data_IF_456347695940
#
_entry.id   IF_456347695940
#
_cell.length_a   1.000
_cell.length_b   1.000
_cell.length_c   1.000
_cell.angle_alpha   90.00
_cell.angle_beta   90.00
_cell.angle_gamma   90.00
#
_symmetry.space_group_name_H-M   'P 1'
#
loop_
_entity.id
_entity.type
_entity.pdbx_description
1 polymer ?
#
# COMPACT_ATOMS: atom_id res chain seq x y z
N UNK A 1 -25.56 -19.75 -14.43
CA UNK A 1 -25.84 -18.24 -14.20
C UNK A 1 -26.25 -18.74 -12.71
N UNK A 2 -26.26 -19.49 -11.97
CA UNK A 2 -26.44 -19.47 -10.71
C UNK A 2 -25.67 -19.39 -9.53
N UNK A 3 -24.69 -19.25 -9.89
CA UNK A 3 -23.63 -18.94 -8.89
C UNK A 3 -23.35 -17.64 -8.42
N UNK A 4 -23.90 -16.87 -8.99
CA UNK A 4 -23.64 -15.16 -8.82
C UNK A 4 -23.92 -14.29 -7.55
N UNK A 5 -24.67 -15.36 -6.83
CA UNK A 5 -24.79 -15.23 -5.21
C UNK A 5 -23.96 -15.46 -4.18
N UNK A 6 -22.67 -16.09 -4.38
CA UNK A 6 -21.56 -16.14 -3.83
C UNK A 6 -21.45 -14.78 -3.02
N UNK A 7 -22.21 -14.12 -2.17
CA UNK A 7 -22.03 -12.99 -1.61
C UNK A 7 -20.75 -12.15 -2.08
N UNK A 8 -20.76 -10.81 -2.18
CA UNK A 8 -19.53 -9.93 -2.50
C UNK A 8 -19.20 -9.78 -1.09
N UNK A 9 -17.94 -10.26 -0.66
CA UNK A 9 -17.45 -10.36 0.26
C UNK A 9 -16.76 -8.83 1.19
N UNK A 10 -17.49 -7.81 1.15
CA UNK A 10 -17.35 -6.31 1.33
C UNK A 10 -17.64 -6.32 3.13
N UNK A 11 -17.31 -5.46 3.59
CA UNK A 11 -17.84 -5.22 5.23
C UNK A 11 -17.75 -3.82 5.14
N UNK A 12 -18.91 -3.58 5.35
CA UNK A 12 -19.36 -2.11 5.37
C UNK A 12 -20.72 -1.90 6.85
N UNK A 13 -20.74 -0.96 7.70
CA UNK A 13 -21.13 -0.67 8.74
C UNK A 13 -22.83 -0.45 8.34
N UNK A 14 -23.56 -0.80 9.32
CA UNK A 14 -24.84 -0.77 8.94
C UNK A 14 -25.89 0.19 9.01
N UNK A 15 -26.69 0.32 7.87
CA UNK A 15 -27.51 1.58 7.72
C UNK A 15 -28.76 1.52 8.88
N UNK A 16 -28.46 2.44 9.99
CA UNK A 16 -29.50 3.00 10.69
C UNK A 16 -29.91 4.13 11.08
N UNK A 17 -29.17 5.52 10.49
CA UNK A 17 -29.79 6.36 10.81
C UNK A 17 -30.93 7.19 9.30
N UNK A 18 -31.67 7.75 9.46
CA UNK A 18 -32.81 8.50 8.64
C UNK A 18 -32.54 9.99 8.24
N UNK A 19 -31.72 10.79 9.23
CA UNK A 19 -31.66 12.07 8.80
C UNK A 19 -29.50 12.31 9.30
N UNK A 20 -28.94 13.06 9.04
CA UNK A 20 -27.46 13.36 9.40
C UNK A 20 -27.90 14.51 10.69
N UNK A 21 -26.98 14.73 11.36
CA UNK A 21 -27.04 15.57 12.57
C UNK A 21 -26.90 17.13 12.79
N UNK A 22 -25.62 17.02 11.35
CA UNK A 22 -24.88 18.26 11.37
C UNK A 22 -25.27 18.94 9.95
N UNK A 23 -26.43 18.29 9.16
CA UNK A 23 -27.01 19.16 7.84
C UNK A 23 -28.24 18.71 7.82
N UNK A 24 -28.87 19.02 6.62
CA UNK A 24 -29.80 18.05 5.89
C UNK A 24 -28.99 17.00 4.79
N UNK A 25 -29.71 15.89 4.55
CA UNK A 25 -29.18 14.58 3.59
C UNK A 25 -29.24 15.48 1.99
N UNK A 26 -29.02 16.26 1.69
CA UNK A 26 -29.12 17.28 0.63
C UNK A 26 -28.03 17.60 -0.01
N UNK A 27 -27.57 17.63 -1.26
CA UNK A 27 -25.97 18.01 -2.08
C UNK A 27 -25.80 19.48 -1.48
N UNK A 28 -26.84 20.19 -1.71
CA UNK A 28 -26.41 21.51 -1.36
C UNK A 28 -26.32 22.07 0.14
N UNK A 29 -26.83 21.24 0.64
CA UNK A 29 -26.85 21.31 2.42
C UNK A 29 -25.28 21.09 2.81
N UNK A 30 -25.00 19.73 2.51
CA UNK A 30 -23.85 19.32 2.58
C UNK A 30 -22.53 20.20 1.79
N UNK A 31 -22.69 20.92 0.71
CA UNK A 31 -22.36 21.67 -0.10
C UNK A 31 -21.60 22.80 1.06
N UNK A 32 -22.66 23.39 1.17
CA UNK A 32 -22.75 24.63 2.43
C UNK A 32 -21.59 24.29 3.76
N UNK A 33 -22.40 22.81 4.10
CA UNK A 33 -21.14 22.30 5.47
C UNK A 33 -19.85 22.40 5.18
N UNK A 34 -19.86 21.81 4.00
CA UNK A 34 -18.33 21.49 3.26
C UNK A 34 -17.35 22.98 3.42
N UNK A 35 -17.88 23.81 2.79
CA UNK A 35 -17.37 25.04 2.81
C UNK A 35 -17.26 25.74 4.00
N UNK A 36 -18.07 25.73 5.31
CA UNK A 36 -17.76 26.22 6.29
C UNK A 36 -17.29 25.58 7.29
N UNK A 37 -16.08 24.20 6.92
CA UNK A 37 -15.01 23.91 7.62
C UNK A 37 -14.18 24.24 7.27
N UNK A 38 -13.44 24.67 8.69
CA UNK A 38 -12.41 25.55 8.96
C UNK A 38 -10.86 24.61 8.70
N UNK A 39 -11.49 24.96 7.32
CA UNK A 39 -9.26 24.41 6.30
C UNK A 39 -8.28 24.75 7.62
N UNK A 40 -8.11 26.00 7.69
CA UNK A 40 -7.11 26.41 8.63
C UNK A 40 -6.50 25.76 9.90
N UNK A 41 -7.60 25.19 10.27
CA UNK A 41 -7.71 23.89 12.02
C UNK A 41 -7.68 22.36 11.40
N UNK A 42 -6.87 21.92 10.95
CA UNK A 42 -6.78 20.44 10.13
C UNK A 42 -6.97 19.19 11.21
N UNK A 43 -6.67 19.62 12.05
CA UNK A 43 -6.97 19.03 13.27
C UNK A 43 -8.76 18.61 13.66
N UNK A 44 -9.14 19.88 13.69
CA UNK A 44 -10.79 20.35 14.09
C UNK A 44 -11.59 19.55 12.48
N UNK A 45 -10.96 19.98 11.35
CA UNK A 45 -11.55 19.27 10.13
C UNK A 45 -11.69 17.91 10.15
N UNK A 46 -10.86 17.51 10.52
CA UNK A 46 -10.23 15.92 10.40
C UNK A 46 -11.54 15.18 11.50
N UNK A 47 -11.62 15.58 12.09
CA UNK A 47 -12.79 15.34 13.12
C UNK A 47 -13.93 15.29 12.66
N UNK A 48 -14.52 16.59 12.45
CA UNK A 48 -15.95 17.25 11.47
C UNK A 48 -16.06 16.13 10.75
N UNK A 49 -15.18 15.80 9.21
CA UNK A 49 -14.88 15.29 8.29
C UNK A 49 -15.41 13.14 8.94
N UNK A 50 -14.51 12.65 10.03
CA UNK A 50 -14.81 11.87 10.49
C UNK A 50 -16.14 11.32 11.07
N UNK A 51 -16.25 12.49 12.16
CA UNK A 51 -18.02 12.25 12.35
C UNK A 51 -19.30 11.90 11.15
N UNK A 52 -18.72 13.21 10.21
CA UNK A 52 -19.79 13.10 8.86
C UNK A 52 -19.50 11.93 8.19
N UNK A 53 -18.71 11.53 7.69
CA UNK A 53 -18.40 10.11 7.19
C UNK A 53 -18.87 8.59 7.90
N UNK A 54 -18.93 8.45 8.91
CA UNK A 54 -19.78 7.60 9.85
C UNK A 54 -21.16 8.05 10.31
N UNK A 55 -21.52 8.85 9.87
CA UNK A 55 -22.86 9.21 10.04
C UNK A 55 -23.61 8.87 8.94
N UNK A 56 -22.74 9.38 7.53
CA UNK A 56 -22.96 9.35 6.62
C UNK A 56 -23.05 7.77 5.76
N UNK A 57 -22.29 7.01 6.52
CA UNK A 57 -22.31 5.29 6.23
C UNK A 57 -23.31 4.59 6.62
N UNK A 58 -23.89 5.14 8.07
CA UNK A 58 -25.00 4.80 8.72
C UNK A 58 -26.65 5.75 8.42
N UNK A 59 -26.64 6.18 7.56
CA UNK A 59 -27.56 7.09 6.61
C UNK A 59 -28.32 6.20 5.77
N UNK A 60 -29.37 5.95 5.99
CA UNK A 60 -30.32 4.85 4.89
C UNK A 60 -30.84 6.05 3.98
N UNK A 61 -30.44 6.13 2.65
CA UNK A 61 -30.59 6.60 1.38
C UNK A 61 -30.37 5.98 0.40
N UNK A 62 -31.22 6.60 -0.74
CA UNK A 62 -30.80 6.24 -1.86
C UNK A 62 -29.29 5.98 -2.84
N UNK A 63 -28.86 4.91 -3.42
CA UNK A 63 -27.66 5.00 -3.98
C UNK A 63 -26.77 6.20 -4.84
N UNK A 64 -27.97 6.52 -5.76
CA UNK A 64 -27.68 7.85 -6.41
C UNK A 64 -27.39 9.21 -5.74
N UNK A 65 -28.58 9.53 -4.52
CA UNK A 65 -28.07 9.99 -3.52
C UNK A 65 -27.09 10.56 -2.58
N UNK A 66 -26.89 9.03 -1.98
CA UNK A 66 -25.26 8.69 -1.50
C UNK A 66 -24.02 9.29 -2.07
N UNK A 67 -23.93 8.71 -3.56
CA UNK A 67 -23.22 9.01 -4.65
C UNK A 67 -22.90 10.21 -4.39
N UNK A 68 -23.87 11.08 -4.85
CA UNK A 68 -24.02 12.77 -4.84
C UNK A 68 -23.16 13.40 -3.50
N UNK A 69 -23.63 13.10 -2.07
CA UNK A 69 -22.96 13.53 -0.72
C UNK A 69 -21.54 12.78 -0.92
N UNK A 70 -20.94 11.67 -0.90
CA UNK A 70 -19.59 11.03 -1.06
C UNK A 70 -19.02 11.83 -1.69
N UNK A 71 -19.64 12.26 -3.01
CA UNK A 71 -18.79 13.10 -3.74
C UNK A 71 -18.16 14.44 -3.67
N UNK A 72 -19.50 15.15 -2.48
CA UNK A 72 -17.97 15.93 -2.10
C UNK A 72 -17.80 16.06 -1.08
N UNK A 73 -17.58 15.43 -0.05
CA UNK A 73 -16.46 15.50 1.15
C UNK A 73 -15.37 14.74 0.57
N UNK A 74 -15.39 14.18 -1.03
CA UNK A 74 -14.15 12.96 -1.25
C UNK A 74 -12.61 14.12 -0.99
N UNK A 75 -12.76 15.18 -1.65
CA UNK A 75 -11.77 16.14 -1.95
C UNK A 75 -11.05 16.78 -0.35
N UNK A 76 -11.98 17.22 0.43
CA UNK A 76 -11.98 17.74 1.44
C UNK A 76 -11.06 16.78 2.32
N UNK A 77 -11.53 15.11 2.31
CA UNK A 77 -10.76 14.22 3.16
C UNK A 77 -9.73 13.80 2.65
N UNK A 78 -9.43 14.14 1.39
CA UNK A 78 -7.89 13.70 0.95
C UNK A 78 -6.96 14.61 1.18
N UNK A 79 -7.26 15.83 0.86
CA UNK A 79 -6.91 17.07 1.15
C UNK A 79 -5.96 17.03 2.84
N UNK A 80 -6.98 16.92 3.65
CA UNK A 80 -6.75 16.57 5.56
C UNK A 80 -6.14 15.47 5.43
N UNK A 81 -6.17 14.34 4.78
CA UNK A 81 -5.21 12.97 5.16
C UNK A 81 -4.06 13.50 4.66
N UNK A 82 -3.60 14.11 3.49
CA UNK A 82 -2.40 14.88 2.65
C UNK A 82 -1.98 15.57 4.07
N UNK A 83 -2.71 16.79 4.24
CA UNK A 83 -1.90 17.65 5.48
C UNK A 83 -1.67 17.00 6.45
N UNK A 84 -2.50 15.86 7.67
CA UNK A 84 -1.94 14.91 8.17
C UNK A 84 -0.64 14.11 8.17
N UNK A 85 -0.71 13.74 7.07
CA UNK A 85 1.06 12.95 6.60
C UNK A 85 1.88 13.02 6.66
N UNK A 86 1.92 14.70 6.78
CA UNK A 86 3.01 15.58 7.75
C UNK A 86 3.45 15.34 8.88
N UNK A 87 2.74 14.62 9.91
CA UNK A 87 3.25 14.45 11.41
C UNK A 87 3.42 13.44 11.68
N UNK A 88 3.49 12.42 10.50
CA UNK A 88 3.44 10.67 10.58
C UNK A 88 4.62 9.96 10.34
N UNK A 89 4.44 10.96 8.49
CA UNK A 89 5.51 10.42 7.88
C UNK A 89 7.10 10.82 8.25
N UNK A 90 8.61 10.29 7.99
CA UNK A 90 9.51 10.61 8.57
C UNK A 90 9.66 10.62 9.96
N UNK A 91 8.90 10.45 10.49
CA UNK A 91 9.06 10.13 12.08
C UNK A 91 9.90 8.48 12.45
N UNK A 92 10.51 8.42 13.68
CA UNK A 92 11.00 7.07 14.20
C UNK A 92 10.02 5.80 13.83
N UNK A 93 10.60 4.69 13.29
CA UNK A 93 9.69 3.59 12.76
C UNK A 93 9.27 3.08 14.13
N UNK A 94 9.18 2.84 15.45
CA UNK A 94 8.31 3.08 16.43
C UNK A 94 7.78 4.05 16.88
N UNK A 95 6.58 4.51 15.99
CA UNK A 95 6.06 5.73 15.81
C UNK A 95 5.41 6.10 17.84
N UNK A 96 5.69 7.59 18.09
CA UNK A 96 5.28 8.33 19.31
C UNK A 96 3.70 8.45 19.74
N UNK A 97 2.84 7.57 20.45
CA UNK A 97 1.58 7.72 20.36
C UNK A 97 0.50 9.05 19.54
N UNK A 98 1.07 9.98 19.91
CA UNK A 98 0.36 11.29 18.91
C UNK A 98 0.79 11.21 17.78
N UNK A 99 1.56 10.76 16.82
CA UNK A 99 1.28 10.76 15.56
C UNK A 99 1.02 9.50 14.79
N UNK A 100 1.42 8.04 15.92
CA UNK A 100 0.28 7.06 15.70
C UNK A 100 -1.24 6.96 15.58
N UNK A 101 -1.94 8.12 16.77
CA UNK A 101 -3.24 8.40 16.57
C UNK A 101 -3.50 8.83 15.64
N UNK A 102 -2.54 10.18 15.05
CA UNK A 102 -3.31 11.06 13.87
C UNK A 102 -2.76 10.01 12.57
N UNK A 103 -2.11 8.99 11.99
CA UNK A 103 -1.81 7.87 11.75
C UNK A 103 -3.20 6.93 11.66
N UNK A 104 -4.17 6.73 12.63
CA UNK A 104 -5.27 5.96 12.71
C UNK A 104 -6.34 7.03 12.25
N UNK A 105 -6.50 8.08 12.53
CA UNK A 105 -7.31 8.93 12.47
C UNK A 105 -7.54 8.92 10.46
N UNK A 106 -6.20 9.21 9.90
CA UNK A 106 -6.40 9.35 8.29
C UNK A 106 -6.43 7.73 8.03
N UNK A 107 -6.40 6.49 8.96
CA UNK A 107 -6.33 5.45 7.86
C UNK A 107 -8.18 4.98 7.94
N UNK A 108 -8.77 5.63 9.17
CA UNK A 108 -10.16 5.77 9.36
C UNK A 108 -11.38 6.54 8.08
N UNK A 109 -10.18 7.51 8.33
CA UNK A 109 -11.27 8.64 7.24
C UNK A 109 -11.23 7.80 6.36
N UNK A 110 -10.04 7.44 5.51
CA UNK A 110 -9.97 6.77 3.98
C UNK A 110 -11.05 5.62 4.30
N UNK A 111 -11.14 4.73 5.35
CA UNK A 111 -11.73 3.60 4.97
C UNK A 111 -13.21 4.00 4.72
N UNK A 112 -13.48 4.94 5.84
CA UNK A 112 -15.02 5.67 5.74
C UNK A 112 -14.95 5.56 4.66
N UNK A 113 -14.12 6.18 3.73
CA UNK A 113 -14.63 7.28 2.16
C UNK A 113 -15.24 5.80 1.50
N UNK A 114 -14.20 4.71 1.54
CA UNK A 114 -14.73 3.30 0.71
C UNK A 114 -15.28 2.86 1.07
N UNK A 115 -16.01 2.97 2.31
CA UNK A 115 -17.58 2.27 3.12
C UNK A 115 -18.44 2.69 2.20
N UNK A 116 -18.30 4.06 2.18
CA UNK A 116 -19.62 4.92 1.17
C UNK A 116 -19.69 4.88 -0.01
N UNK A 117 -18.94 4.10 -0.82
CA UNK A 117 -19.09 3.41 -2.39
C UNK A 117 -19.24 2.05 -2.17
N UNK A 118 -18.46 1.53 -1.76
CA UNK A 118 -19.04 0.15 -1.20
C UNK A 118 -20.76 0.25 -0.93
N UNK A 119 -21.07 0.96 -0.02
CA UNK A 119 -23.12 0.43 -0.02
C UNK A 119 -23.41 1.15 -1.26
N UNK A 120 -22.91 1.98 -1.94
CA UNK A 120 -23.41 2.09 -3.73
C UNK A 120 -23.52 0.80 -4.25
N UNK A 121 -22.26 0.54 -4.17
CA UNK A 121 -22.40 -1.10 -5.33
C UNK A 121 -23.17 -2.16 -4.38
N UNK A 122 -23.23 -2.18 -2.86
CA UNK A 122 -24.06 -3.64 -2.44
C UNK A 122 -25.66 -2.85 -2.36
N UNK A 123 -26.45 -1.59 -2.57
CA UNK A 123 -27.15 -1.32 -2.73
C UNK A 123 -27.76 -1.39 -4.15
N UNK A 124 -27.08 -1.37 -4.51
CA UNK A 124 -27.13 -1.68 -6.20
C UNK A 124 -26.95 -3.14 -6.92
N UNK A 125 -27.28 -4.20 -6.48
CA UNK A 125 -27.08 -5.66 -6.62
C UNK A 125 -28.37 -5.81 -6.99
N UNK A 126 -28.56 -6.05 -8.61
CA UNK A 126 -29.74 -6.49 -9.20
C UNK A 126 -29.31 -7.18 -10.13
N UNK A 127 -30.21 -7.74 -10.94
CA UNK A 127 -29.55 -8.71 -12.66
C UNK A 127 -29.54 -7.74 -13.52
N UNK A 128 -30.35 -6.58 -13.55
CA UNK A 128 -30.03 -5.51 -14.77
C UNK A 128 -30.41 -4.54 -14.10
N UNK A 129 -29.80 -3.35 -14.81
CA UNK A 129 -29.72 -1.51 -14.54
C UNK A 129 -29.09 -0.94 -15.80
N UNK A 130 -30.16 0.34 -15.75
CA UNK A 130 -29.64 1.12 -16.84
C UNK A 130 -28.21 1.67 -16.86
N UNK A 131 -27.84 1.80 -17.71
CA UNK A 131 -26.37 2.45 -18.38
C UNK A 131 -25.67 3.36 -17.36
N UNK A 132 -26.68 4.47 -17.03
CA UNK A 132 -26.26 5.30 -15.40
C UNK A 132 -26.07 5.34 -14.83
N UNK A 133 -26.58 4.19 -14.16
CA UNK A 133 -26.31 3.24 -12.84
C UNK A 133 -25.03 2.23 -12.95
N UNK A 134 -24.95 1.53 -14.22
CA UNK A 134 -23.37 1.01 -14.71
C UNK A 134 -22.19 1.43 -13.96
N UNK A 135 -22.59 3.41 -14.78
CA UNK A 135 -21.14 4.05 -15.00
C UNK A 135 -21.54 4.43 -13.49
N UNK A 136 -22.26 4.75 -12.36
CA UNK A 136 -22.05 4.76 -11.44
C UNK A 136 -21.43 3.97 -10.59
N UNK A 137 -21.44 2.84 -10.87
CA UNK A 137 -21.23 1.43 -10.13
C UNK A 137 -19.72 1.31 -10.75
N UNK A 138 -19.43 2.15 -11.36
CA UNK A 138 -18.16 1.44 -12.35
C UNK A 138 -17.20 2.89 -11.75
N UNK A 139 -17.69 3.98 -11.20
CA UNK A 139 -17.41 5.25 -10.76
C UNK A 139 -16.92 4.68 -9.36
N UNK A 140 -18.30 3.78 -8.71
CA UNK A 140 -18.00 3.60 -7.29
C UNK A 140 -17.19 2.02 -7.13
N UNK A 141 -16.84 1.57 -7.83
CA UNK A 141 -15.73 -0.13 -7.58
C UNK A 141 -14.62 0.81 -8.07
N UNK A 142 -13.90 2.20 -8.88
CA UNK A 142 -12.61 2.50 -9.03
C UNK A 142 -12.30 3.27 -7.89
N UNK A 143 -13.37 4.42 -7.12
CA UNK A 143 -13.03 4.75 -5.84
C UNK A 143 -12.90 4.25 -4.53
N UNK A 144 -13.46 3.13 -4.27
CA UNK A 144 -13.21 2.73 -3.23
C UNK A 144 -12.42 1.41 -3.52
N UNK A 145 -11.37 1.17 -4.70
CA UNK A 145 -10.25 0.23 -5.09
C UNK A 145 -9.39 1.16 -4.62
N UNK A 146 -9.32 2.55 -5.09
CA UNK A 146 -8.11 3.64 -5.18
C UNK A 146 -8.22 3.95 -3.24
N UNK A 147 -9.55 4.52 -2.87
CA UNK A 147 -9.22 4.03 -1.15
C UNK A 147 -8.98 3.34 -0.19
N UNK A 148 -8.65 2.48 -0.64
CA UNK A 148 -8.21 0.61 0.07
C UNK A 148 -7.38 1.05 -0.56
N UNK A 149 -6.33 0.72 -1.72
CA UNK A 149 -5.06 1.04 -2.13
C UNK A 149 -3.95 2.41 -1.63
N UNK A 150 -4.85 3.09 -0.92
CA UNK A 150 -4.15 4.34 -0.02
C UNK A 150 -3.95 3.43 1.30
N UNK A 151 -4.85 3.15 1.73
CA UNK A 151 -4.84 2.39 3.19
C UNK A 151 -3.70 1.41 3.38
N UNK A 152 -3.77 0.59 2.24
CA UNK A 152 -2.37 -0.21 2.09
C UNK A 152 -1.06 0.58 1.93
N UNK A 153 -0.80 1.61 1.07
CA UNK A 153 0.33 2.66 0.78
C UNK A 153 0.44 2.58 2.41
N UNK A 154 -0.32 3.23 2.88
CA UNK A 154 0.15 3.92 4.30
C UNK A 154 0.94 2.83 5.22
N UNK A 155 -0.19 1.80 5.15
CA UNK A 155 0.65 1.04 6.13
C UNK A 155 1.73 0.00 5.90
N UNK A 156 2.17 0.15 4.23
CA UNK A 156 3.82 -0.17 3.87
C UNK A 156 4.25 1.09 4.28
N UNK A 157 4.40 2.30 4.17
CA UNK A 157 4.97 3.96 5.10
C UNK A 157 5.25 3.18 6.39
N UNK A 158 4.35 2.69 6.98
CA UNK A 158 4.77 2.86 8.53
C UNK A 158 4.70 1.47 8.64
N UNK A 159 5.80 0.89 8.06
CA UNK A 159 6.19 -0.66 7.84
C UNK A 159 5.67 -1.70 9.10
N UNK A 160 3.71 -1.22 8.61
CA UNK A 160 2.45 -2.02 9.50
C UNK A 160 2.26 -3.16 8.41
N UNK A 161 1.36 -4.45 8.85
CA UNK A 161 0.68 -4.98 8.59
C UNK A 161 -0.53 -4.29 7.67
N UNK A 162 -1.12 -4.49 6.30
CA UNK A 162 -1.89 -4.16 5.51
C UNK A 162 -3.29 -4.41 6.79
N UNK A 163 -3.98 -3.43 6.22
CA UNK A 163 -5.61 -3.30 6.82
C UNK A 163 -6.06 -4.44 6.83
N UNK A 164 -6.97 -5.14 7.98
CA UNK A 164 -7.77 -6.80 7.59
C UNK A 164 -9.10 -6.20 6.98
N UNK A 165 -8.88 -7.10 6.04
CA UNK A 165 -9.64 -7.21 4.98
C UNK A 165 -9.91 -6.22 3.42
N UNK A 166 -8.33 -5.27 3.72
CA UNK A 166 -8.44 -4.21 2.67
C UNK A 166 -7.83 -5.31 1.02
N UNK A 167 -7.47 -6.12 1.15
CA UNK A 167 -6.79 -6.76 -0.05
C UNK A 167 -8.09 -7.56 -0.20
N UNK A 168 -8.81 -8.38 0.47
CA UNK A 168 -9.80 -9.31 0.41
C UNK A 168 -11.23 -8.43 -0.94
N UNK A 169 -11.07 -7.38 -0.52
CA UNK A 169 -12.08 -6.45 -0.56
C UNK A 169 -11.83 -5.67 -1.83
N UNK A 170 -10.51 -5.19 -2.15
CA UNK A 170 -10.16 -4.80 -3.44
C UNK A 170 -9.96 -6.13 -4.70
N UNK A 171 -10.09 -7.22 -3.75
CA UNK A 171 -9.69 -8.15 -5.13
C UNK A 171 -11.29 -8.96 -5.72
N UNK A 172 -12.14 -8.62 -4.32
CA UNK A 172 -13.63 -8.81 -4.38
C UNK A 172 -14.29 -8.09 -5.20
N UNK A 173 -14.13 -6.31 -5.21
CA UNK A 173 -14.34 -5.47 -6.16
C UNK A 173 -13.94 -5.03 -7.35
N UNK A 174 -12.97 -5.58 -7.75
CA UNK A 174 -12.19 -6.12 -9.28
C UNK A 174 -12.41 -7.43 -9.80
N UNK A 175 -12.91 -8.63 -9.14
CA UNK A 175 -13.93 -9.62 -9.70
C UNK A 175 -15.62 -9.38 -10.19
N UNK A 176 -15.97 -8.54 -9.22
CA UNK A 176 -17.28 -8.16 -9.70
C UNK A 176 -17.60 -6.93 -10.53
N UNK A 177 -16.39 -6.23 -11.15
CA UNK A 177 -16.26 -5.13 -11.93
C UNK A 177 -16.23 -6.13 -13.38
N UNK A 178 -15.23 -7.42 -13.17
CA UNK A 178 -15.39 -7.79 -14.21
C UNK A 178 -16.43 -9.05 -14.96
N UNK A 179 -16.92 -9.46 -14.01
CA UNK A 179 -18.19 -9.98 -13.95
C UNK A 179 -19.31 -9.14 -14.55
N UNK A 180 -19.46 -8.06 -13.93
CA UNK A 180 -20.77 -7.17 -14.74
C UNK A 180 -20.29 -6.20 -15.76
N UNK A 181 -18.69 -6.71 -16.49
CA UNK A 181 -18.70 -5.77 -17.49
C UNK A 181 -18.29 -4.38 -17.07
N UNK A 182 -17.73 -4.04 -15.93
CA UNK A 182 -17.44 -2.72 -15.89
C UNK A 182 -15.45 -1.85 -15.71
N UNK A 183 -15.09 -2.79 -16.38
CA UNK A 183 -13.76 -2.59 -16.35
C UNK A 183 -13.55 -1.94 -17.94
N UNK A 184 -14.27 -1.74 -18.94
CA UNK A 184 -14.47 -0.74 -20.57
C UNK A 184 -14.49 0.57 -19.56
N UNK A 185 -15.13 0.73 -18.70
CA UNK A 185 -15.38 2.27 -18.19
C UNK A 185 -14.11 2.96 -18.05
N UNK A 186 -14.12 4.55 -18.99
CA UNK A 186 -12.53 5.55 -18.70
C UNK A 186 -13.43 6.09 -17.17
N UNK A 187 -13.26 6.40 -16.41
CA UNK A 187 -13.44 7.12 -15.36
C UNK A 187 -12.56 8.24 -14.87
N UNK A 188 -13.10 9.91 -14.57
CA UNK A 188 -12.09 10.84 -14.63
C UNK A 188 -12.00 10.42 -12.79
N UNK A 189 -10.82 10.69 -12.24
CA UNK A 189 -10.58 11.01 -11.22
C UNK A 189 -9.35 12.40 -11.15
N UNK A 190 -9.72 13.40 -10.37
CA UNK A 190 -8.95 14.63 -10.03
C UNK A 190 -8.00 14.27 -9.05
N UNK A 191 -7.79 13.25 -8.56
CA UNK A 191 -7.06 12.48 -7.26
C UNK A 191 -5.89 11.54 -7.91
N UNK A 192 -5.88 11.09 -9.30
CA UNK A 192 -5.12 10.97 -10.17
C UNK A 192 -4.03 12.06 -10.64
N UNK A 193 -2.91 11.78 -10.79
CA UNK A 193 -1.77 12.65 -11.31
C UNK A 193 -1.48 12.75 -12.58
N UNK A 194 -1.06 11.24 -12.60
CA UNK A 194 -0.07 10.89 -13.65
C UNK A 194 -1.55 10.11 -15.39
N UNK A 195 -2.46 9.45 -14.52
CA UNK A 195 -3.40 9.09 -15.43
C UNK A 195 -4.92 9.30 -15.49
N UNK A 196 -5.49 10.18 -16.08
CA UNK A 196 -6.87 10.78 -16.18
C UNK A 196 -7.33 10.46 -17.28
N UNK A 197 -8.33 10.27 -18.19
CA UNK A 197 -9.04 9.20 -17.41
C UNK A 197 -8.65 7.73 -16.85
N UNK A 198 -8.60 7.10 -16.08
CA UNK A 198 -8.29 5.75 -15.79
C UNK A 198 -9.11 4.33 -15.84
N UNK A 199 -9.31 3.14 -15.77
CA UNK A 199 -10.24 2.28 -15.35
C UNK A 199 -10.30 1.93 -14.26
N UNK A 200 -11.11 0.93 -13.79
CA UNK A 200 -11.10 -0.02 -12.84
C UNK A 200 -9.82 -1.15 -12.30
N UNK A 201 -9.49 -1.62 -13.71
CA UNK A 201 -8.48 -2.37 -14.06
C UNK A 201 -6.76 -1.70 -13.70
N UNK A 202 -7.11 -0.27 -13.91
CA UNK A 202 -5.86 0.73 -14.02
C UNK A 202 -5.70 1.18 -12.29
N UNK A 203 -6.61 1.44 -11.61
CA UNK A 203 -6.86 1.28 -10.24
C UNK A 203 -6.07 0.30 -9.29
N UNK A 204 -7.01 -0.97 -9.85
CA UNK A 204 -6.48 -2.40 -9.51
C UNK A 204 -5.13 -3.02 -10.08
N UNK A 205 -4.68 -2.77 -11.04
CA UNK A 205 -2.85 -2.73 -11.38
C UNK A 205 -1.79 -1.87 -10.54
N UNK A 206 -2.37 -0.67 -10.47
CA UNK A 206 -1.47 0.01 -9.60
C UNK A 206 -0.98 -0.09 -7.94
N UNK A 207 -2.04 -1.05 -7.30
CA UNK A 207 -2.32 -1.55 -5.99
C UNK A 207 -1.35 -2.37 -6.01
N UNK A 208 -1.52 -3.76 -6.91
CA UNK A 208 -0.52 -5.01 -7.38
C UNK A 208 0.75 -4.57 -7.74
N UNK A 209 0.98 -3.41 -8.36
CA UNK A 209 2.59 -2.88 -8.46
C UNK A 209 2.83 -2.57 -7.30
N UNK A 210 2.37 -2.07 -6.11
CA UNK A 210 2.90 -1.88 -5.03
C UNK A 210 3.18 -2.86 -4.26
N UNK A 211 2.48 -4.28 -4.30
CA UNK A 211 3.10 -5.25 -3.39
C UNK A 211 3.88 -6.17 -3.58
N UNK A 212 3.94 -5.86 -5.43
CA UNK A 212 5.26 -6.84 -5.88
C UNK A 212 6.55 -5.52 -5.91
N UNK A 213 6.44 -4.40 -6.26
CA UNK A 213 7.19 -3.43 -5.39
C UNK A 213 8.35 -3.86 -4.54
N UNK A 214 7.91 -4.71 -3.58
CA UNK A 214 8.75 -4.99 -2.12
C UNK A 214 8.77 -3.88 -1.19
N UNK A 215 7.89 -3.43 -0.65
CA UNK A 215 7.78 -2.25 -0.13
C UNK A 215 8.66 -2.47 1.24
N UNK A 216 8.99 -2.94 2.21
CA UNK A 216 9.72 -3.52 2.88
C UNK A 216 11.43 -3.39 2.85
N UNK A 217 11.39 -3.10 1.27
CA UNK A 217 13.09 -2.59 0.92
C UNK A 217 12.65 -0.61 0.66
N UNK A 218 12.01 -0.15 0.80
CA UNK A 218 12.08 1.01 0.39
C UNK A 218 11.25 2.06 1.60
N UNK A 219 12.31 3.00 0.97
CA UNK A 219 11.53 4.28 1.85
C UNK A 219 10.24 4.96 1.96
N UNK A 220 9.82 5.68 3.28
CA UNK A 220 8.51 6.13 3.37
C UNK A 220 8.17 7.34 1.90
N UNK A 221 9.16 7.76 1.36
CA UNK A 221 8.92 8.87 0.88
C UNK A 221 8.77 8.20 -1.06
N UNK A 222 9.64 7.07 -1.34
CA UNK A 222 9.97 6.12 -2.24
C UNK A 222 8.45 5.62 -2.68
N UNK A 223 8.18 4.91 -1.45
CA UNK A 223 7.40 4.10 -1.79
C UNK A 223 5.88 5.29 -2.31
N UNK A 224 5.67 6.38 -1.74
CA UNK A 224 4.57 7.62 -2.23
C UNK A 224 5.03 8.10 -3.64
N UNK A 225 6.04 7.97 -3.79
CA UNK A 225 6.47 8.21 -5.31
C UNK A 225 6.48 7.46 -6.72
N UNK A 226 6.59 6.18 -6.01
CA UNK A 226 6.11 4.85 -6.78
C UNK A 226 4.81 4.53 -7.06
N UNK A 227 4.00 4.83 -5.75
CA UNK A 227 2.57 4.61 -5.80
C UNK A 227 1.93 5.89 -7.15
N UNK A 228 2.99 6.98 -7.06
CA UNK A 228 2.15 7.61 -7.69
C UNK A 228 3.03 7.41 -9.73
N UNK A 229 3.83 6.97 -9.49
CA UNK A 229 4.34 6.69 -11.14
C UNK A 229 3.59 5.21 -11.84
N UNK A 230 3.39 4.45 -10.64
CA UNK A 230 2.40 2.98 -11.23
C UNK A 230 1.10 3.60 -11.75
N UNK A 231 0.58 4.72 -11.30
CA UNK A 231 -0.84 5.30 -12.27
C UNK A 231 -0.28 5.25 -13.19
N UNK A 232 0.47 6.13 -13.67
CA UNK A 232 1.23 5.46 -15.47
C UNK A 232 1.45 4.51 -15.92
N UNK A 233 2.03 3.92 -15.19
CA UNK A 233 2.71 2.43 -15.65
C UNK A 233 1.60 1.12 -15.66
N UNK A 234 0.34 1.07 -14.77
CA UNK A 234 -0.78 0.26 -14.69
C UNK A 234 -0.99 0.21 -16.14
N UNK A 235 -0.67 0.83 -17.27
CA UNK A 235 -1.02 -0.18 -18.82
C UNK A 235 -0.26 -0.68 -19.62
N UNK A 236 0.96 -1.30 -18.75
CA UNK A 236 2.37 -1.73 -19.06
C UNK A 236 1.78 -3.18 -18.01
N UNK A 237 0.89 -3.34 -17.90
CA UNK A 237 0.88 -4.92 -16.89
C UNK A 237 -0.80 -5.12 -17.26
N UNK A 238 -1.64 -6.49 -16.88
CA UNK A 238 -2.73 -7.17 -17.14
C UNK A 238 -2.80 -8.25 -15.82
N UNK A 239 -4.05 -8.20 -15.56
CA UNK A 239 -4.41 -9.28 -14.41
C UNK A 239 -5.73 -9.63 -14.90
N UNK A 240 -5.38 -11.00 -15.01
CA UNK A 240 -6.59 -11.83 -15.40
C UNK A 240 -6.20 -13.83 -15.46
N UNK A 241 -7.43 -14.40 -15.66
CA UNK A 241 -7.37 -15.61 -15.60
C UNK A 241 -6.86 -16.58 -16.37
N UNK A 242 -6.68 -16.03 -17.60
CA UNK A 242 -6.12 -16.75 -18.70
C UNK A 242 -4.79 -16.91 -18.90
N UNK A 243 -3.92 -15.70 -17.36
CA UNK A 243 -2.65 -15.36 -17.28
C UNK A 243 -1.34 -16.60 -16.30
N UNK A 244 -2.62 -17.22 -15.45
CA UNK A 244 -2.20 -17.90 -14.45
C UNK A 244 -1.08 -19.21 -14.67
N UNK A 245 -1.10 -19.36 -15.61
CA UNK A 245 0.32 -20.44 -16.67
C UNK A 245 1.26 -19.91 -16.54
N UNK A 246 1.41 -18.27 -17.27
CA UNK A 246 2.91 -17.83 -17.41
C UNK A 246 3.11 -16.79 -16.76
N UNK A 247 2.27 -16.05 -15.89
CA UNK A 247 2.56 -15.05 -15.08
C UNK A 247 3.49 -15.08 -13.98
N UNK A 248 4.35 -13.88 -13.87
CA UNK A 248 5.18 -13.93 -12.79
C UNK A 248 4.62 -14.19 -11.45
N UNK A 249 3.27 -13.20 -11.43
CA UNK A 249 3.07 -13.56 -9.87
C UNK A 249 1.49 -14.03 -10.14
N UNK A 250 0.76 -14.49 -8.83
CA UNK A 250 -0.50 -15.49 -8.92
C UNK A 250 -1.20 -14.66 -7.62
N UNK A 251 -2.80 -14.52 -7.84
CA UNK A 251 -3.56 -14.05 -6.63
C UNK A 251 -4.61 -14.83 -6.61
N UNK A 252 -4.87 -15.14 -5.40
CA UNK A 252 -5.95 -15.49 -5.04
C UNK A 252 -7.22 -14.49 -4.47
N UNK A 253 -8.62 -14.53 -5.19
CA UNK A 253 -8.85 -13.53 -5.10
C UNK A 253 -9.89 -13.54 -3.65
N UNK A 254 -10.15 -15.01 -2.87
CA UNK A 254 -10.99 -15.18 -2.37
C UNK A 254 -10.26 -15.37 -0.58
N UNK A 255 -8.87 -14.64 -0.73
CA UNK A 255 -7.76 -14.75 0.39
C UNK A 255 -7.42 -12.83 0.31
N UNK A 256 -7.35 -12.78 1.90
CA UNK A 256 -6.58 -11.20 2.52
C UNK A 256 -5.50 -11.16 1.92
N UNK A 257 -5.06 -11.63 1.29
CA UNK A 257 -3.26 -11.75 0.74
C UNK A 257 -2.91 -11.01 -0.56
N UNK A 258 -1.70 -9.91 -0.51
CA UNK A 258 -1.31 -9.65 -1.53
C UNK A 258 -0.86 -10.66 -2.91
N UNK A 259 -0.45 -10.13 -3.97
CA UNK A 259 0.05 -11.06 -5.14
C UNK A 259 1.32 -11.47 -4.12
N UNK A 260 1.78 -13.06 -4.62
CA UNK A 260 2.47 -13.48 -4.44
C UNK A 260 3.35 -14.08 -5.62
N UNK A 261 4.75 -14.26 -5.34
CA UNK A 261 5.22 -15.21 -6.87
C UNK A 261 4.76 -16.78 -7.14
N UNK A 262 4.33 -16.79 -8.51
CA UNK A 262 4.02 -17.65 -8.42
C UNK A 262 4.65 -19.32 -8.13
N UNK A 263 5.91 -19.33 -8.10
CA UNK A 263 6.73 -20.08 -7.92
C UNK A 263 6.89 -20.69 -6.34
N UNK A 264 6.57 -19.54 -5.55
CA UNK A 264 6.22 -19.51 -3.72
C UNK A 264 4.87 -20.03 -3.75
N UNK A 265 4.06 -19.54 -4.39
CA UNK A 265 2.73 -19.64 -3.64
C UNK A 265 2.26 -21.08 -3.65
N UNK A 266 1.98 -21.97 -2.44
CA UNK A 266 1.34 -22.34 -2.05
C UNK A 266 -0.30 -23.06 -2.18
N UNK A 267 -0.63 -22.84 -3.47
CA UNK A 267 -2.08 -22.13 -3.63
C UNK A 267 -2.18 -23.58 -4.55
N UNK A 268 -3.52 -23.98 -4.27
CA UNK A 268 -4.26 -25.06 -5.14
C UNK A 268 -4.29 -24.56 -6.67
N UNK A 269 -3.88 -25.84 -7.64
CA UNK A 269 -3.59 -25.38 -9.01
C UNK A 269 -4.91 -25.01 -9.12
N UNK A 270 -5.34 -26.15 -8.56
CA UNK A 270 -7.04 -26.56 -9.61
C UNK A 270 -8.00 -25.26 -8.66
N UNK A 271 -7.56 -24.30 -7.89
CA UNK A 271 -9.02 -23.14 -8.00
C UNK A 271 -8.68 -22.30 -8.82
N UNK A 272 -10.56 -22.52 -9.44
CA UNK A 272 -11.15 -21.81 -10.65
C UNK A 272 -10.64 -20.46 -10.37
N UNK A 273 -10.43 -19.84 -9.60
CA UNK A 273 -10.71 -18.60 -9.08
C UNK A 273 -9.24 -17.51 -9.46
N UNK A 274 -8.33 -18.59 -9.42
CA UNK A 274 -6.97 -18.08 -9.36
C UNK A 274 -6.77 -16.46 -10.50
N UNK A 275 -5.87 -15.98 -10.48
CA UNK A 275 -6.07 -14.59 -11.61
C UNK A 275 -4.08 -14.14 -11.74
N UNK A 276 -3.69 -14.27 -12.75
CA UNK A 276 -2.05 -14.12 -12.64
C UNK A 276 -2.01 -13.01 -13.12
N UNK A 277 -0.90 -12.13 -12.60
CA UNK A 277 -0.28 -11.09 -12.70
C UNK A 277 0.62 -10.84 -13.30
N UNK A 278 0.60 -10.49 -14.60
CA UNK A 278 1.85 -10.30 -15.78
C UNK A 278 2.51 -8.90 -15.63
N UNK A 279 3.62 -9.06 -15.57
CA UNK A 279 4.46 -7.79 -15.12
C UNK A 279 5.90 -7.62 -16.42
N UNK A 280 5.91 -8.68 -17.20
CA UNK A 280 6.56 -9.02 -18.10
C UNK A 280 7.15 -7.75 -19.22
N UNK A 281 6.03 -7.14 -19.50
CA UNK A 281 6.13 -6.13 -20.44
C UNK A 281 6.89 -4.61 -19.47
N UNK A 282 6.23 -4.28 -18.32
CA UNK A 282 7.26 -3.53 -18.07
C UNK A 282 8.13 -4.39 -17.41
N UNK A 283 8.80 -4.90 -17.01
CA UNK A 283 10.03 -5.23 -17.15
C UNK A 283 10.80 -5.26 -17.79
N UNK A 284 10.53 -5.27 -19.15
CA UNK A 284 11.36 -4.97 -20.10
C UNK A 284 11.96 -3.92 -20.33
N UNK A 285 10.37 -2.67 -20.54
CA UNK A 285 10.55 -1.55 -20.64
C UNK A 285 11.80 -0.60 -19.51
N UNK A 286 11.63 -1.20 -18.30
CA UNK A 286 12.15 -0.77 -17.30
C UNK A 286 14.21 -1.33 -17.17
N UNK A 287 14.10 -2.41 -18.28
CA UNK A 287 15.28 -3.26 -18.33
C UNK A 287 15.91 -2.60 -19.99
N UNK A 288 15.41 -2.20 -20.65
CA UNK A 288 15.41 -1.32 -22.12
C UNK A 288 16.27 0.09 -21.59
N UNK A 289 15.20 0.66 -20.89
CA UNK A 289 15.18 2.25 -20.29
C UNK A 289 16.63 2.21 -19.63
N UNK A 290 16.90 1.48 -18.99
CA UNK A 290 18.67 1.17 -18.21
C UNK A 290 19.77 0.87 -18.70
N UNK A 291 19.28 0.17 -19.88
CA UNK A 291 20.33 -0.50 -20.25
C UNK A 291 20.65 1.18 -21.65
N UNK A 292 20.08 1.64 -22.14
CA UNK A 292 20.25 3.11 -22.81
C UNK A 292 20.67 4.44 -22.11
N UNK A 293 20.34 3.69 -20.65
CA UNK A 293 21.02 5.19 -19.96
C UNK A 293 22.46 5.65 -20.10
N UNK A 294 23.00 4.50 -20.48
CA UNK A 294 24.75 3.87 -20.66
C UNK A 294 25.12 4.23 -22.49
N UNK A 295 24.18 4.33 -22.92
CA UNK A 295 24.43 4.12 -24.61
C UNK A 295 24.39 5.79 -25.26
N UNK A 296 25.52 6.72 -25.34
CA UNK A 296 25.69 7.77 -26.02
C UNK A 296 25.45 7.65 -27.50
N UNK A 297 24.23 7.56 -28.31
CA UNK A 297 23.95 8.35 -29.65
C UNK A 297 23.04 8.19 -29.94
N UNK A 298 22.11 7.28 -29.73
CA UNK A 298 20.27 7.18 -30.04
C UNK A 298 19.23 6.35 -29.09
N UNK A 299 18.83 7.73 -29.10
CA UNK A 299 17.48 7.07 -27.86
C UNK A 299 16.84 6.20 -28.40
N UNK A 300 16.49 5.21 -27.84
CA UNK A 300 15.36 4.29 -28.59
C UNK A 300 13.80 4.82 -28.46
N UNK A 301 12.61 4.74 -29.44
CA UNK A 301 11.67 4.84 -29.49
C UNK A 301 10.82 4.70 -28.48
N UNK A 302 10.84 3.54 -27.89
CA UNK A 302 10.17 2.87 -26.73
C UNK A 302 10.26 4.29 -25.37
N UNK A 303 9.35 4.69 -25.12
CA UNK A 303 9.91 6.02 -23.86
C UNK A 303 8.83 5.44 -22.61
N UNK A 304 9.85 4.68 -21.63
CA UNK A 304 9.02 4.56 -20.83
C UNK A 304 8.83 5.78 -19.79
N UNK A 305 7.52 5.93 -19.58
CA UNK A 305 7.26 7.52 -19.07
C UNK A 305 7.63 7.64 -17.78
N UNK A 306 8.18 8.74 -16.99
CA UNK A 306 8.80 9.07 -16.03
C UNK A 306 8.09 10.23 -15.43
N UNK A 307 7.02 10.09 -15.41
CA UNK A 307 6.31 11.18 -14.26
C UNK A 307 6.96 12.26 -13.11
N UNK A 308 7.73 10.98 -12.38
CA UNK A 308 8.13 11.40 -11.27
C UNK A 308 9.59 11.70 -11.36
N UNK A 309 10.61 11.95 -10.23
CA UNK A 309 12.25 11.43 -10.64
C UNK A 309 12.93 10.91 -9.81
N UNK A 310 12.80 9.44 -10.67
CA UNK A 310 13.25 8.35 -10.33
C UNK A 310 14.49 8.29 -10.48
N UNK A 311 15.12 7.73 -9.36
CA UNK A 311 16.74 7.52 -9.39
C UNK A 311 17.19 6.19 -9.92
N UNK A 312 17.48 5.76 -10.57
CA UNK A 312 18.61 4.94 -11.59
C UNK A 312 18.25 3.73 -10.33
N UNK A 313 18.67 3.78 -9.11
CA UNK A 313 18.25 2.72 -8.22
C UNK A 313 16.99 2.42 -7.80
N UNK A 314 16.12 3.12 -8.06
CA UNK A 314 14.62 2.64 -8.13
C UNK A 314 14.20 1.89 -9.32
N UNK A 315 14.87 2.15 -10.51
CA UNK A 315 14.48 1.89 -11.30
C UNK A 315 15.06 0.39 -11.84
N UNK A 316 15.77 0.01 -11.40
CA UNK A 316 17.19 -1.12 -11.08
C UNK A 316 16.80 -2.07 -10.17
N UNK A 317 15.71 -1.46 -9.39
CA UNK A 317 15.12 -2.52 -7.80
C UNK A 317 13.84 -2.87 -8.55
N UNK A 318 12.91 -2.19 -9.34
CA UNK A 318 11.66 -2.47 -9.86
C UNK A 318 11.91 -3.24 -11.03
N UNK A 319 13.12 -3.35 -11.72
CA UNK A 319 13.21 -4.44 -12.76
C UNK A 319 13.37 -5.42 -12.21
N UNK A 320 14.07 -5.74 -11.21
CA UNK A 320 14.39 -6.88 -10.54
C UNK A 320 13.40 -7.54 -9.82
N UNK A 321 12.53 -6.66 -8.93
CA UNK A 321 10.86 -6.85 -8.53
C UNK A 321 10.34 -7.13 -9.56
N UNK A 322 9.94 -6.80 -10.64
CA UNK A 322 9.17 -7.24 -11.88
C UNK A 322 9.27 -8.25 -12.67
N UNK A 323 10.54 -8.46 -12.82
CA UNK A 323 10.97 -9.49 -13.76
C UNK A 323 11.65 -10.78 -13.21
N UNK A 324 12.05 -11.14 -12.31
CA UNK A 324 12.79 -12.68 -12.06
C UNK A 324 12.71 -12.97 -10.37
N UNK A 325 12.07 -13.90 -9.75
CA UNK A 325 12.16 -14.21 -8.10
C UNK A 325 14.11 -14.70 -8.45
N UNK A 326 15.10 -13.97 -7.67
CA UNK A 326 16.24 -14.06 -6.88
C UNK A 326 15.83 -15.11 -5.96
N UNK A 327 16.30 -16.34 -6.18
CA UNK A 327 16.13 -17.51 -5.32
C UNK A 327 17.09 -16.93 -4.06
N UNK A 328 16.80 -16.86 -2.72
CA UNK A 328 17.55 -16.72 -1.55
C UNK A 328 18.78 -17.64 -1.37
N UNK A 329 20.13 -17.23 -1.14
CA UNK A 329 21.57 -18.11 -1.05
C UNK A 329 21.21 -19.06 0.00
N UNK A 330 20.41 -18.61 1.22
CA UNK A 330 20.48 -19.39 2.24
C UNK A 330 18.93 -19.86 2.70
N UNK A 331 19.41 -20.78 3.33
CA UNK A 331 17.61 -21.08 3.80
C UNK A 331 17.32 -20.91 5.13
N UNK A 332 16.04 -20.51 5.41
CA UNK A 332 15.75 -20.05 6.83
C UNK A 332 15.20 -21.15 7.45
N UNK A 333 15.52 -21.27 8.86
CA UNK A 333 14.96 -22.17 9.94
C UNK A 333 14.17 -21.95 10.90
N UNK A 334 13.03 -22.54 11.05
CA UNK A 334 11.77 -21.54 11.66
C UNK A 334 12.82 -21.68 13.10
N UNK A 335 12.56 -20.81 14.32
CA UNK A 335 13.21 -21.50 15.23
C UNK A 335 12.69 -20.31 16.56
N UNK A 336 12.04 -20.59 17.62
CA UNK A 336 11.48 -19.97 18.47
C UNK A 336 12.90 -19.56 19.46
N UNK A 337 12.43 -18.25 20.43
CA UNK A 337 14.12 -18.14 21.18
C UNK A 337 13.80 -16.46 21.77
N UNK A 338 14.19 -15.94 22.87
CA UNK A 338 14.37 -14.40 22.77
C UNK A 338 15.69 -14.13 22.16
N UNK A 339 15.19 -12.84 21.91
CA UNK A 339 16.88 -11.93 21.23
C UNK A 339 16.96 -10.83 22.01
N UNK A 340 18.34 -10.13 22.14
CA UNK A 340 18.25 -8.77 22.54
C UNK A 340 19.23 -8.14 21.08
N UNK A 341 18.20 -6.80 20.99
CA UNK A 341 18.13 -6.04 19.66
C UNK A 341 18.57 -5.13 20.52
N UNK A 342 19.66 -4.08 19.86
CA UNK A 342 19.76 -3.15 19.88
C UNK A 342 20.06 -2.03 18.76
N UNK A 343 19.08 -0.76 18.33
CA UNK A 343 18.66 0.27 17.76
C UNK A 343 19.42 1.36 17.77
N UNK A 344 19.86 1.09 16.39
CA UNK A 344 20.88 2.81 16.09
C UNK A 344 22.42 2.58 16.31
N UNK A 345 22.73 3.16 15.74
CA UNK A 345 24.65 3.48 15.51
C UNK A 345 25.23 3.63 17.40
N UNK A 346 24.18 4.85 17.86
CA UNK A 346 24.47 5.23 19.49
C UNK A 346 24.78 3.68 20.68
N UNK A 347 22.83 3.48 20.25
CA UNK A 347 23.25 1.97 21.33
C UNK A 347 23.82 0.69 20.76
N UNK A 348 23.75 0.84 19.80
CA UNK A 348 25.02 -0.16 18.96
C UNK A 348 26.31 -0.03 19.29
N UNK A 349 27.11 1.12 19.29
CA UNK A 349 28.35 1.42 19.84
C UNK A 349 28.27 1.51 21.40
N UNK A 350 27.50 2.04 22.61
CA UNK A 350 26.93 1.93 23.92
C UNK A 350 27.57 0.67 23.94
N UNK A 351 26.47 -0.39 23.45
CA UNK A 351 26.71 -2.25 23.69
C UNK A 351 28.07 -2.61 23.06
N UNK A 352 28.34 -2.34 22.11
CA UNK A 352 29.59 -2.38 21.63
C UNK A 352 30.96 -2.01 22.24
N UNK A 353 30.79 -1.41 23.20
CA UNK A 353 31.79 -0.37 23.47
C UNK A 353 32.08 -0.46 25.35
N UNK A 354 31.24 -1.61 26.04
CA UNK A 354 31.28 -2.06 26.94
C UNK A 354 30.17 -0.98 28.21
N UNK A 355 29.16 -0.40 27.72
CA UNK A 355 28.70 0.40 28.20
C UNK A 355 29.11 2.23 28.04
N UNK A 356 30.43 2.12 27.54
CA UNK A 356 31.16 3.94 26.59
C UNK A 356 30.30 4.67 25.96
N UNK A 357 29.76 5.93 26.57
CA UNK A 357 29.02 6.81 25.71
C UNK A 357 30.01 7.50 24.03
N UNK A 358 29.37 7.29 23.21
CA UNK A 358 29.98 7.16 22.31
C UNK A 358 30.92 8.60 22.47
N UNK A 359 30.48 9.58 22.59
CA UNK A 359 31.37 11.03 23.19
C UNK A 359 32.26 10.90 24.23
N UNK A 360 32.05 9.99 25.06
CA UNK A 360 33.23 9.89 26.04
C UNK A 360 34.80 9.34 24.98
N UNK A 361 33.99 7.89 24.85
CA UNK A 361 34.82 7.19 24.14
C UNK A 361 35.88 8.20 22.97
N UNK A 362 35.51 9.49 22.38
CA UNK A 362 36.68 9.88 21.83
C UNK A 362 36.81 11.05 22.41
N UNK A 363 36.73 11.16 23.56
CA UNK A 363 37.63 12.06 24.77
C UNK A 363 38.54 10.73 25.61
N UNK A 364 38.41 9.88 25.90
CA UNK A 364 39.12 8.86 26.34
C UNK A 364 39.37 7.65 25.52
N UNK A 365 40.99 8.49 25.13
CA UNK A 365 41.48 6.82 24.85
C UNK A 365 42.45 5.86 25.77
N UNK A 366 42.40 5.63 26.45
CA UNK A 366 42.70 4.66 27.82
C UNK A 366 42.11 3.49 28.44
N UNK A 367 42.01 2.56 28.02
CA UNK A 367 41.71 0.91 28.70
C UNK A 367 41.33 0.79 29.11
N UNK A 368 40.07 0.21 28.67
CA UNK A 368 38.72 -0.73 28.61
C UNK A 368 39.18 -2.28 28.92
N UNK A 369 39.62 -3.10 29.87
CA UNK A 369 39.05 -4.33 29.49
C UNK A 369 38.32 -4.89 28.39
N UNK A 370 39.01 -4.93 26.88
CA UNK A 370 37.67 -5.96 26.01
C UNK A 370 36.83 -6.91 26.30
N UNK A 371 37.09 -8.03 27.90
CA UNK A 371 36.56 -9.29 27.75
C UNK A 371 35.92 -9.33 28.85
N UNK A 372 34.64 -8.34 29.39
CA UNK A 372 33.53 -8.09 30.20
C UNK A 372 32.68 -7.51 29.32
N UNK A 373 32.38 -7.01 28.16
CA UNK A 373 31.33 -7.41 27.04
C UNK A 373 30.60 -8.32 26.61
N UNK A 374 29.31 -8.84 26.71
CA UNK A 374 28.69 -9.43 26.44
C UNK A 374 28.67 -9.65 24.76
N UNK A 375 28.53 -8.65 24.14
CA UNK A 375 28.51 -8.70 22.49
C UNK A 375 29.69 -8.88 21.85
N UNK A 376 30.94 -8.45 22.81
CA UNK A 376 32.20 -8.82 21.84
C UNK A 376 32.54 -10.21 22.50
N UNK A 377 32.44 -10.65 23.80
CA UNK A 377 32.30 -11.90 24.26
C UNK A 377 31.80 -13.31 22.76
N UNK A 378 30.58 -12.43 22.52
CA UNK A 378 30.40 -13.65 21.68
C UNK A 378 30.78 -13.55 19.91
N UNK A 379 31.27 -12.48 19.71
CA UNK A 379 31.69 -12.28 18.49
C UNK A 379 33.32 -13.22 18.42
N UNK A 380 33.88 -13.54 19.93
CA UNK A 380 35.05 -14.50 19.50
C UNK A 380 34.96 -15.57 19.91
N UNK A 381 33.75 -15.78 20.08
CA UNK A 381 33.52 -17.66 20.16
C UNK A 381 33.06 -17.83 18.76
N UNK A 382 33.97 -18.92 17.81
CA UNK A 382 33.58 -18.91 16.47
C UNK A 382 32.08 -19.22 16.27
N UNK A 383 31.76 -18.46 15.32
CA UNK A 383 30.54 -18.14 14.73
C UNK A 383 30.29 -19.62 13.92
N UNK A 384 29.97 -20.29 13.72
CA UNK A 384 29.32 -21.58 13.39
C UNK A 384 29.11 -21.14 11.93
N UNK A 385 29.24 -19.99 11.29
CA UNK A 385 29.26 -19.60 9.75
C UNK A 385 30.28 -18.74 9.83
N UNK A 386 31.09 -18.51 10.73
CA UNK A 386 32.50 -17.60 10.63
C UNK A 386 33.67 -18.32 10.11
N UNK A 387 34.00 -18.54 8.66
CA UNK A 387 35.30 -18.29 8.09
C UNK A 387 35.32 -19.30 6.46
N UNK A 388 36.04 -19.20 5.19
CA UNK A 388 36.36 -17.60 4.81
C UNK A 388 35.91 -16.46 3.81
N UNK A 389 36.04 -15.32 3.83
CA UNK A 389 36.07 -14.75 2.61
C UNK A 389 34.78 -13.65 2.13
N UNK A 390 34.04 -13.43 3.46
CA UNK A 390 32.67 -12.26 2.47
C UNK A 390 33.48 -10.83 3.90
N UNK A 391 33.80 -9.80 2.46
CA UNK A 391 33.86 -8.80 2.42
C UNK A 391 32.66 -8.39 3.15
N UNK A 392 31.99 -7.11 4.22
CA UNK A 392 31.16 -6.77 4.79
C UNK A 392 30.54 -5.74 3.50
N UNK A 393 29.38 -5.83 2.91
CA UNK A 393 29.14 -4.42 2.47
C UNK A 393 27.95 -4.29 3.70
N UNK A 394 27.71 -3.13 3.77
CA UNK A 394 27.22 -2.10 5.05
C UNK A 394 25.59 -1.97 4.89
N UNK A 395 24.58 -3.35 5.32
CA UNK A 395 23.35 -2.57 5.35
C UNK A 395 22.36 -3.19 6.31
N UNK A 396 22.60 -3.10 7.49
CA UNK A 396 21.34 -3.33 8.85
C UNK A 396 21.83 -2.96 9.40
N UNK A 397 21.69 -2.13 10.46
CA UNK A 397 21.83 -1.23 11.57
C UNK A 397 21.12 -2.03 12.71
N UNK A 398 21.17 -3.34 13.23
CA UNK A 398 20.82 -3.78 13.56
C UNK A 398 21.60 -5.50 14.32
N UNK A 399 21.99 -5.13 16.08
CA UNK A 399 22.64 -6.11 16.17
C UNK A 399 22.05 -7.09 17.29
N UNK A 400 22.25 -8.38 17.20
CA UNK A 400 20.95 -9.63 17.38
C UNK A 400 22.47 -10.65 18.52
N UNK A 401 22.08 -10.54 19.57
CA UNK A 401 23.06 -11.55 20.62
C UNK A 401 21.80 -12.63 21.18
N UNK A 402 21.49 -13.42 21.07
CA UNK A 402 21.24 -14.94 21.45
C UNK A 402 21.65 -15.16 22.82
N UNK A 403 20.30 -14.88 23.76
CA UNK A 403 20.57 -15.37 25.14
C UNK A 403 20.63 -16.88 25.25
N UNK A 404 20.90 -17.96 26.34
CA UNK A 404 21.68 -19.49 26.62
C UNK A 404 20.35 -20.09 26.75
#
# INVERSE_FOLDING_TARGET
MDDLNESLKLRVPEQRLTALSFCEATPRALEKWVRDLPMANIGETAKRLYHAQNELNQLIIAPTERYALIELIRDPVYFVCGELAKHYLNQPVVLPEKPRKIANLCQALQLNLANGYKHIILDSLAPSYPEKVRRTLATACHRAISDLSRTILRANQLYSSSPQGAWLEIHQLFAFAEEQNLLKYAIEDGQNRHRNPSTIGDAYHRILLLACARPNQLRQSDLAMLFHTFEAWSRHVYAGRDLVGDALFIIDPDTDKSPVYRTLAKVNPNSRRLIGFDTSQLAKLLTDHLANLHKEGERAEAVLELPERLAESHLSHLAKAFGVLTKRTFNRIDRSGVLQVTVGLTSTHYHCAGGVEFAQQLLHQENDDPNDNYFLRQMRRKDVWGAPEIRAVAGTNAWVARPN
#
